data_IF_810721639061
#
_entry.id   IF_810721639061
#
_cell.length_a   1.000
_cell.length_b   1.000
_cell.length_c   1.000
_cell.angle_alpha   90.00
_cell.angle_beta   90.00
_cell.angle_gamma   90.00
#
_symmetry.space_group_name_H-M   'P 1'
#
loop_
_entity.id
_entity.type
_entity.pdbx_description
1 polymer ?
#
# COMPACT_ATOMS: atom_id res chain seq x y z
N UNK A 1 -12.32 -39.35 5.94
CA UNK A 1 -10.81 -38.68 6.53
C UNK A 1 -10.51 -37.94 5.79
N UNK A 2 -11.12 -36.39 6.13
CA UNK A 2 -10.39 -35.65 4.91
C UNK A 2 -8.61 -35.25 5.84
N UNK A 3 -7.57 -34.94 5.19
CA UNK A 3 -6.47 -34.35 5.66
C UNK A 3 -6.99 -32.90 6.04
N UNK A 4 -7.06 -32.51 7.20
CA UNK A 4 -6.32 -31.24 7.47
C UNK A 4 -5.39 -30.61 6.98
N UNK A 5 -5.23 -29.85 6.29
CA UNK A 5 -3.63 -29.20 5.81
C UNK A 5 -3.61 -28.09 6.92
N UNK A 6 -2.62 -28.69 7.65
CA UNK A 6 -2.00 -27.44 8.33
C UNK A 6 -1.33 -26.67 7.62
N UNK A 7 -1.58 -25.18 7.43
CA UNK A 7 -0.95 -24.40 6.44
C UNK A 7 0.26 -23.90 7.63
N UNK A 8 1.28 -24.03 6.97
CA UNK A 8 2.38 -24.64 7.56
C UNK A 8 2.71 -23.12 8.69
N UNK A 9 3.52 -23.00 9.44
CA UNK A 9 3.53 -21.63 9.75
C UNK A 9 4.88 -20.84 9.79
N UNK A 10 5.32 -20.77 8.73
CA UNK A 10 6.35 -19.81 7.98
C UNK A 10 5.45 -19.06 8.10
N UNK A 11 5.07 -18.26 9.03
CA UNK A 11 4.79 -16.87 9.35
C UNK A 11 6.03 -15.83 8.00
N UNK A 12 5.03 -15.63 7.14
CA UNK A 12 5.84 -15.37 5.83
C UNK A 12 6.78 -13.68 6.24
N UNK A 13 8.42 -14.25 6.73
CA UNK A 13 9.00 -12.58 7.16
C UNK A 13 8.82 -11.76 6.29
N UNK A 14 8.32 -10.36 6.29
CA UNK A 14 7.65 -9.37 5.61
C UNK A 14 8.77 -8.21 5.92
N UNK A 15 9.31 -7.69 4.73
CA UNK A 15 9.84 -6.27 4.92
C UNK A 15 9.13 -5.18 4.48
N UNK A 16 9.50 -3.89 4.90
CA UNK A 16 8.57 -3.01 4.42
C UNK A 16 9.40 -1.58 4.73
N UNK A 17 8.67 -0.76 3.75
CA UNK A 17 9.72 0.76 3.53
C UNK A 17 8.94 1.52 5.12
N UNK A 18 9.92 1.93 5.80
CA UNK A 18 9.69 2.85 6.96
C UNK A 18 8.31 3.72 6.06
N UNK A 19 7.50 3.73 7.78
CA UNK A 19 6.11 4.60 7.24
C UNK A 19 6.81 6.40 7.39
N UNK A 20 7.10 7.30 6.71
CA UNK A 20 7.56 9.05 7.42
C UNK A 20 6.41 9.71 6.66
N UNK A 21 5.99 10.25 7.42
CA UNK A 21 4.97 11.31 7.95
C UNK A 21 5.53 12.56 7.41
N UNK A 22 4.80 13.26 6.15
CA UNK A 22 5.60 14.51 5.93
C UNK A 22 4.86 15.63 7.14
N UNK A 23 6.02 16.76 7.18
CA UNK A 23 5.53 17.70 8.40
C UNK A 23 3.93 18.31 8.01
N UNK A 24 3.40 18.60 9.16
CA UNK A 24 2.01 19.47 9.19
C UNK A 24 2.90 20.84 8.41
N UNK A 25 1.31 20.79 7.38
CA UNK A 25 1.82 22.46 6.13
C UNK A 25 1.41 24.02 7.63
N UNK A 26 1.62 25.22 7.20
CA UNK A 26 1.18 26.27 8.01
C UNK A 26 -0.44 26.12 7.83
N UNK A 27 -1.19 25.93 8.92
CA UNK A 27 -2.88 26.06 9.19
C UNK A 27 -3.24 24.75 8.80
N UNK A 28 -2.51 23.58 8.61
CA UNK A 28 -3.09 22.13 8.76
C UNK A 28 -3.14 21.97 10.35
N UNK A 29 -4.55 21.44 10.79
CA UNK A 29 -4.68 20.47 12.18
C UNK A 29 -4.20 19.26 11.78
N UNK A 30 -3.90 19.26 13.07
CA UNK A 30 -3.40 17.43 13.65
C UNK A 30 -4.83 16.75 13.47
N UNK A 31 -6.29 17.20 13.32
CA UNK A 31 -7.29 16.22 13.70
C UNK A 31 -8.02 16.10 12.23
N UNK A 32 -6.75 17.20 11.15
CA UNK A 32 -7.41 17.20 9.66
C UNK A 32 -7.74 15.78 8.87
N UNK A 33 -8.69 15.41 8.95
CA UNK A 33 -9.05 13.96 8.00
C UNK A 33 -8.16 13.83 6.72
N UNK A 34 -7.44 12.70 6.40
CA UNK A 34 -6.69 12.26 5.35
C UNK A 34 -7.30 11.45 4.64
N UNK A 35 -7.00 11.17 3.11
CA UNK A 35 -7.63 10.20 2.34
C UNK A 35 -6.78 8.91 2.49
N UNK A 36 -6.72 8.08 3.18
CA UNK A 36 -6.17 6.50 3.24
C UNK A 36 -6.42 5.27 2.09
N UNK A 37 -5.70 5.13 1.67
CA UNK A 37 -5.69 3.79 0.68
C UNK A 37 -4.50 2.92 1.33
N UNK A 38 -5.15 1.45 1.78
CA UNK A 38 -4.93 0.54 1.82
C UNK A 38 -4.70 -0.65 0.73
N UNK A 39 -3.84 -0.92 0.47
CA UNK A 39 -3.92 -2.53 -0.89
C UNK A 39 -3.26 -3.71 -0.42
N UNK A 40 -3.92 -4.73 -0.80
CA UNK A 40 -3.39 -6.18 -0.50
C UNK A 40 -3.36 -6.38 -2.12
N UNK A 41 -2.49 -7.06 -2.24
CA UNK A 41 -2.16 -7.92 -3.65
C UNK A 41 -1.71 -9.39 -3.61
N UNK A 42 -2.15 -10.32 -3.89
CA UNK A 42 -1.44 -11.82 -4.15
C UNK A 42 -1.00 -12.08 -5.53
N UNK A 43 0.38 -12.36 -6.00
CA UNK A 43 0.65 -12.09 -7.09
C UNK A 43 1.02 -14.04 -7.25
N UNK A 44 0.70 -13.80 -8.64
CA UNK A 44 0.23 -14.93 -9.30
C UNK A 44 2.15 -15.89 -9.51
N UNK A 45 1.70 -17.43 -9.43
CA UNK A 45 3.12 -17.86 -9.07
C UNK A 45 4.65 -17.36 -10.24
N UNK A 46 5.88 -17.25 -10.45
CA UNK A 46 6.61 -17.03 -11.36
C UNK A 46 6.49 -15.32 -11.29
N UNK A 47 5.43 -14.18 -11.11
CA UNK A 47 5.14 -13.55 -11.60
C UNK A 47 5.89 -12.32 -10.84
N UNK A 48 6.72 -13.06 -8.77
CA UNK A 48 6.92 -11.74 -8.13
C UNK A 48 8.11 -10.95 -8.50
N UNK A 49 9.05 -10.84 -9.49
CA UNK A 49 9.85 -10.41 -9.79
C UNK A 49 9.38 -9.36 -10.73
N UNK A 50 8.61 -9.80 -11.84
CA UNK A 50 7.70 -8.28 -12.38
C UNK A 50 7.28 -7.96 -11.48
N UNK A 51 6.19 -7.97 -10.53
CA UNK A 51 5.74 -7.28 -10.10
C UNK A 51 6.42 -6.46 -8.93
N UNK A 52 7.32 -6.75 -8.46
CA UNK A 52 7.94 -6.36 -7.79
C UNK A 52 9.31 -5.13 -8.22
N UNK A 53 9.49 -5.08 -9.81
CA UNK A 53 9.47 -4.04 -10.68
C UNK A 53 8.59 -3.05 -11.03
N UNK A 54 6.96 -3.53 -10.96
CA UNK A 54 6.06 -2.14 -10.69
C UNK A 54 6.11 -1.73 -9.66
N UNK A 55 6.20 -1.97 -8.24
CA UNK A 55 6.16 -1.63 -7.25
C UNK A 55 7.18 -0.71 -6.79
N UNK A 56 8.50 -1.08 -7.42
CA UNK A 56 9.66 -0.09 -7.09
C UNK A 56 9.40 1.18 -8.01
N UNK A 57 9.02 1.49 -9.57
CA UNK A 57 8.54 2.25 -9.71
C UNK A 57 7.30 3.23 -9.26
N UNK A 58 6.44 2.60 -8.73
CA UNK A 58 5.66 3.61 -8.17
C UNK A 58 6.16 3.83 -6.74
N UNK A 59 6.81 2.59 -6.23
CA UNK A 59 7.75 3.64 -4.60
C UNK A 59 8.74 4.65 -4.76
N UNK A 60 8.98 4.86 -6.29
CA UNK A 60 9.86 5.96 -6.46
C UNK A 60 9.12 7.01 -6.71
N UNK A 61 8.00 6.96 -7.72
CA UNK A 61 7.66 8.35 -7.83
C UNK A 61 6.73 8.73 -6.66
N UNK A 62 6.06 7.42 -6.02
CA UNK A 62 6.00 8.02 -4.54
C UNK A 62 7.24 8.94 -3.41
N UNK A 63 8.44 8.34 -3.60
CA UNK A 63 9.21 8.92 -2.99
C UNK A 63 9.82 10.25 -3.58
N UNK A 64 9.33 10.86 -4.55
CA UNK A 64 9.39 11.87 -5.22
C UNK A 64 9.28 13.32 -4.95
N UNK A 65 7.83 12.96 -4.21
CA UNK A 65 6.77 13.99 -3.25
C UNK A 65 6.13 14.64 -4.07
N UNK A 66 4.50 13.63 -4.48
CA UNK A 66 3.84 13.85 -4.82
C UNK A 66 3.02 15.09 -4.26
N UNK A 67 2.38 15.50 -4.90
CA UNK A 67 1.24 16.62 -3.95
C UNK A 67 0.56 16.50 -3.30
N UNK A 68 0.15 16.97 -2.18
CA UNK A 68 -1.06 16.03 -1.34
C UNK A 68 -0.89 14.77 -0.42
N UNK A 69 0.92 13.95 -0.98
CA UNK A 69 1.01 13.31 -0.73
C UNK A 69 1.12 13.00 1.00
N UNK A 70 0.72 13.14 2.19
CA UNK A 70 1.38 12.63 3.84
C UNK A 70 2.19 11.66 3.98
N UNK A 71 1.83 10.32 3.53
CA UNK A 71 3.20 9.19 3.98
C UNK A 71 2.38 7.75 2.60
N UNK A 72 3.54 7.36 2.54
CA UNK A 72 3.45 6.33 2.09
C UNK A 72 4.11 4.80 2.67
N UNK A 73 3.85 3.67 2.58
CA UNK A 73 4.89 2.60 2.95
C UNK A 73 4.35 1.18 1.99
N UNK A 74 5.38 0.87 1.39
CA UNK A 74 5.21 -0.63 1.24
C UNK A 74 5.44 -1.79 1.77
N UNK A 75 5.04 -3.02 2.02
CA UNK A 75 4.78 -4.37 2.10
C UNK A 75 5.10 -5.12 1.55
N UNK A 76 5.80 -6.62 1.61
CA UNK A 76 6.16 -7.59 1.00
C UNK A 76 6.48 -8.55 1.63
N UNK A 77 5.86 -9.75 1.72
CA UNK A 77 6.35 -11.05 1.79
C UNK A 77 7.69 -11.31 1.56
N UNK A 78 8.80 -11.81 1.87
CA UNK A 78 10.42 -12.26 1.44
C UNK A 78 10.21 -13.66 0.60
N UNK A 79 9.14 -14.23 1.51
CA UNK A 79 9.24 -15.60 0.45
C UNK A 79 8.04 -15.94 -0.20
N UNK A 80 6.74 -14.85 0.44
CA UNK A 80 5.52 -15.26 -0.20
C UNK A 80 4.84 -14.50 -1.29
N UNK A 81 3.62 -14.15 -1.11
CA UNK A 81 2.92 -13.84 -2.62
C UNK A 81 2.79 -12.42 -2.68
N UNK A 82 2.70 -12.31 -1.30
CA UNK A 82 1.70 -11.03 -0.83
C UNK A 82 2.06 -9.57 -0.81
N UNK A 83 2.02 -9.04 -1.08
CA UNK A 83 2.18 -7.25 -1.34
C UNK A 83 1.09 -6.36 -0.51
N UNK A 84 1.33 -5.48 0.41
CA UNK A 84 0.86 -4.51 0.83
C UNK A 84 1.44 -3.05 0.61
N UNK A 85 0.42 -1.77 -0.04
CA UNK A 85 0.60 -0.46 0.33
C UNK A 85 -0.48 0.29 0.94
N UNK A 86 0.23 1.22 1.27
CA UNK A 86 -0.29 2.45 2.20
C UNK A 86 0.12 3.39 1.55
N UNK A 87 -1.25 4.62 1.40
CA UNK A 87 -0.83 5.78 1.38
C UNK A 87 -1.80 6.92 1.70
N UNK A 88 -1.62 7.87 2.21
CA UNK A 88 -2.31 8.89 2.96
C UNK A 88 -1.98 10.10 1.95
N UNK A 89 -3.23 10.89 2.09
CA UNK A 89 -3.42 11.65 0.93
C UNK A 89 -4.39 12.71 1.72
N UNK A 90 -4.11 14.07 1.81
CA UNK A 90 -4.55 15.33 1.97
C UNK A 90 -5.81 15.54 1.66
N UNK A 91 -5.89 15.45 0.13
CA UNK A 91 -7.35 15.21 -0.29
C UNK A 91 -7.36 14.09 -1.31
N UNK A 92 -8.90 13.54 -1.85
CA UNK A 92 -8.76 12.97 -2.94
C UNK A 92 -8.78 12.72 -4.09
N UNK A 93 -8.60 14.01 -4.43
CA UNK A 93 -7.95 14.70 -5.90
C UNK A 93 -6.84 14.44 -6.25
N UNK A 94 -5.59 15.06 -5.17
CA UNK A 94 -4.33 14.62 -5.15
C UNK A 94 -3.89 13.22 -4.98
N UNK A 95 -4.76 12.41 -4.53
CA UNK A 95 -4.85 11.14 -5.04
C UNK A 95 -4.98 10.15 -5.81
N UNK A 96 -6.44 10.86 -6.88
CA UNK A 96 -6.76 10.34 -8.06
C UNK A 96 -5.79 10.82 -9.14
N UNK A 97 -4.99 11.77 -8.72
CA UNK A 97 -3.84 12.60 -9.60
C UNK A 97 -3.07 11.55 -10.05
N UNK A 98 -2.55 11.35 -8.51
CA UNK A 98 -1.48 10.08 -8.90
C UNK A 98 -1.97 9.35 -8.98
N UNK A 99 -3.45 8.70 -9.31
CA UNK A 99 -3.75 7.46 -9.35
C UNK A 99 -3.95 7.34 -11.13
N UNK A 100 -4.03 8.66 -11.92
CA UNK A 100 -3.90 9.23 -13.09
C UNK A 100 -2.39 9.22 -13.78
N UNK A 101 -1.75 9.68 -13.10
CA UNK A 101 0.19 9.72 -13.28
C UNK A 101 0.30 8.25 -14.23
N UNK A 102 1.18 8.42 -15.30
CA UNK A 102 1.21 7.12 -16.58
C UNK A 102 1.64 6.33 -15.74
N UNK A 103 3.38 6.79 -15.24
CA UNK A 103 3.67 5.48 -14.13
C UNK A 103 3.10 4.75 -13.31
N UNK A 104 1.74 5.12 -12.60
CA UNK A 104 0.81 4.62 -11.85
C UNK A 104 -0.46 3.68 -12.53
N UNK A 105 -0.51 4.18 -13.82
CA UNK A 105 -1.76 3.94 -14.73
C UNK A 105 -0.93 2.67 -15.45
N UNK A 106 0.29 2.66 -16.14
CA UNK A 106 1.00 1.46 -16.55
C UNK A 106 1.53 0.27 -15.63
N UNK A 107 1.38 0.45 -14.31
CA UNK A 107 2.04 -0.33 -12.77
C UNK A 107 0.58 -1.19 -13.22
N UNK A 108 -0.34 -0.77 -13.45
CA UNK A 108 -2.11 -0.70 -12.69
C UNK A 108 -2.63 -1.89 -14.04
N UNK A 109 -2.15 -1.52 -14.93
CA UNK A 109 -2.60 -1.79 -15.97
C UNK A 109 -1.85 -3.40 -16.34
N UNK A 110 -0.70 -3.32 -16.20
CA UNK A 110 0.29 -4.37 -16.52
C UNK A 110 0.26 -5.41 -15.24
N UNK A 111 -0.54 -4.78 -13.89
CA UNK A 111 -0.28 -5.87 -12.99
C UNK A 111 -1.80 -6.95 -13.13
N UNK A 112 -2.77 -6.46 -13.80
CA UNK A 112 -3.66 -7.76 -14.12
C UNK A 112 -3.70 -8.90 -14.47
N UNK A 113 -2.68 -9.02 -15.36
CA UNK A 113 -1.66 -10.24 -15.29
C UNK A 113 -1.09 -11.06 -14.40
N UNK A 114 -0.15 -10.13 -13.66
CA UNK A 114 0.32 -10.99 -12.59
C UNK A 114 -0.16 -10.81 -10.98
N UNK A 115 -1.46 -10.68 -11.09
CA UNK A 115 -1.95 -10.83 -9.50
C UNK A 115 -3.46 -11.85 -9.74
N UNK A 116 -3.40 -12.56 -8.77
CA UNK A 116 -4.12 -13.73 -8.54
C UNK A 116 -5.42 -13.08 -7.72
N UNK A 117 -5.53 -11.94 -6.94
CA UNK A 117 -6.25 -11.21 -5.73
C UNK A 117 -5.26 -9.79 -6.03
N UNK A 118 -6.56 -8.85 -5.99
CA UNK A 118 -6.48 -7.64 -5.06
C UNK A 118 -7.64 -7.24 -4.25
N UNK A 119 -7.31 -6.32 -3.32
CA UNK A 119 -8.43 -5.51 -2.49
C UNK A 119 -7.90 -4.18 -1.77
N UNK A 120 -8.52 -3.45 -1.67
CA UNK A 120 -8.09 -2.29 -1.94
C UNK A 120 -9.36 -1.95 -0.79
N UNK A 121 -8.97 -1.18 0.81
CA UNK A 121 -9.77 -0.21 1.64
C UNK A 121 -9.39 0.96 1.62
N UNK A 122 -10.20 2.08 0.96
CA UNK A 122 -10.53 3.57 1.34
C UNK A 122 -10.88 4.11 2.62
N UNK A 123 -10.72 4.81 3.56
CA UNK A 123 -11.05 5.40 4.26
C UNK A 123 -10.49 7.22 4.74
N UNK A 124 -11.02 7.87 6.01
CA UNK A 124 -10.48 8.82 6.43
C UNK A 124 -10.30 8.54 7.88
N UNK A 125 -8.82 9.02 7.94
CA UNK A 125 -8.43 8.72 9.01
C UNK A 125 -8.02 10.82 9.85
N UNK A 126 -7.64 10.47 10.82
CA UNK A 126 -7.09 11.77 11.21
C UNK A 126 -5.41 11.85 11.29
N UNK A 127 -5.07 13.02 10.99
CA UNK A 127 -3.45 13.78 10.92
C UNK A 127 -2.82 12.94 11.85
N UNK A 128 -3.33 13.18 13.07
CA UNK A 128 -2.66 12.41 14.16
C UNK A 128 -2.88 10.64 14.59
N UNK A 129 -3.47 10.59 13.90
CA UNK A 129 -4.02 8.84 13.79
C UNK A 129 -2.65 8.11 13.17
N UNK A 130 -1.75 9.27 12.70
CA UNK A 130 -0.40 8.82 11.62
C UNK A 130 0.60 8.72 12.62
N UNK A 131 1.59 8.02 12.63
CA UNK A 131 1.74 7.31 11.47
C UNK A 131 1.08 5.40 11.88
N UNK A 132 0.86 5.12 11.21
CA UNK A 132 0.10 3.49 11.18
C UNK A 132 1.51 2.62 11.48
N UNK A 133 1.22 1.78 12.31
CA UNK A 133 2.02 0.10 11.92
C UNK A 133 1.02 -0.65 11.75
N UNK A 134 1.83 -1.63 10.52
CA UNK A 134 1.43 -2.61 9.60
C UNK A 134 0.58 -3.44 10.10
N UNK A 135 0.30 -3.35 11.66
CA UNK A 135 -0.53 -4.27 12.13
C UNK A 135 -2.11 -3.82 12.28
N UNK A 136 -2.45 -2.08 12.71
CA UNK A 136 -2.91 -1.79 12.53
C UNK A 136 -3.59 -1.50 11.54
N UNK A 137 -2.24 -1.21 9.98
CA UNK A 137 -3.22 -1.23 8.79
C UNK A 137 -3.81 -2.83 8.09
N UNK A 138 -3.33 -3.62 8.55
CA UNK A 138 -4.11 -5.04 8.23
C UNK A 138 -4.85 -5.12 8.86
N UNK A 139 -5.28 -4.88 10.19
CA UNK A 139 -6.09 -4.56 11.19
C UNK A 139 -7.92 -3.80 10.24
N UNK A 140 -7.09 -2.35 9.89
CA UNK A 140 -7.62 -1.87 9.20
C UNK A 140 -8.63 -2.42 7.65
N UNK A 141 -7.74 -3.41 6.93
CA UNK A 141 -8.01 -3.75 5.84
C UNK A 141 -9.14 -4.61 5.91
N UNK A 142 -9.05 -6.04 6.87
CA UNK A 142 -9.70 -6.94 7.27
C UNK A 142 -11.36 -6.83 7.68
N UNK A 143 -11.24 -5.52 8.68
CA UNK A 143 -12.99 -5.31 8.94
C UNK A 143 -13.91 -5.08 8.25
#
# INVERSE_FOLDING_TARGET
MTPSLLASPLAAFAISTPMRVAALMPGESAQALLQVSITWACVRPGHRFAFAALTRQVAALLAEGQPGLVCHSVRREVFGRQAWTLTAWRHAEDRDRFAAHPVHAHAMAASRQLLSAVRTRRLALRRDELPLSWAGALALLDG
#
